data_IF_907588808202
#
_entry.id   IF_907588808202
#
_cell.length_a   1.000
_cell.length_b   1.000
_cell.length_c   1.000
_cell.angle_alpha   90.00
_cell.angle_beta   90.00
_cell.angle_gamma   90.00
#
_symmetry.space_group_name_H-M   'P 1'
#
loop_
_entity.id
_entity.type
_entity.pdbx_description
1 polymer ?
#
# COMPACT_ATOMS: atom_id res chain seq x y z
N UNK A 1 -3.30 -5.53 27.34
CA UNK A 1 -2.78 -4.96 26.72
C UNK A 1 -2.93 -5.58 25.23
N UNK A 2 -3.83 -4.99 24.17
CA UNK A 2 -4.34 -5.31 22.74
C UNK A 2 -3.35 -6.37 22.38
N UNK A 3 -3.76 -7.57 22.08
CA UNK A 3 -3.01 -8.88 21.39
C UNK A 3 -2.52 -7.97 19.90
N UNK A 4 -1.48 -7.96 19.47
CA UNK A 4 -0.86 -7.52 17.90
C UNK A 4 -1.55 -8.99 17.09
N UNK A 5 -1.48 -8.29 16.09
CA UNK A 5 -2.06 -8.64 14.66
C UNK A 5 -1.32 -9.52 13.92
N UNK A 6 -1.19 -10.84 13.99
CA UNK A 6 0.02 -11.41 12.97
C UNK A 6 0.40 -11.17 11.65
N UNK A 7 1.29 -11.05 11.13
CA UNK A 7 1.78 -9.65 9.52
C UNK A 7 2.82 -10.74 9.43
N UNK A 8 2.75 -11.14 7.69
CA UNK A 8 4.27 -12.07 7.53
C UNK A 8 4.73 -11.73 6.38
N UNK A 9 6.05 -11.05 5.78
CA UNK A 9 6.80 -10.51 5.01
C UNK A 9 7.68 -11.56 4.42
N UNK A 10 7.43 -11.77 3.34
CA UNK A 10 8.33 -12.57 2.53
C UNK A 10 10.01 -11.57 1.76
N UNK A 11 10.89 -12.03 1.61
CA UNK A 11 12.15 -11.66 1.38
C UNK A 11 13.04 -12.93 0.48
N UNK A 12 13.70 -12.40 -0.18
CA UNK A 12 14.81 -13.28 -0.80
C UNK A 12 16.37 -13.36 0.45
N UNK A 13 16.54 -14.38 0.63
CA UNK A 13 17.36 -14.54 1.42
C UNK A 13 18.67 -13.51 1.79
N UNK A 14 18.95 -12.84 1.20
CA UNK A 14 20.12 -11.53 0.93
C UNK A 14 19.38 -10.82 2.04
N UNK A 15 17.93 -10.08 1.28
CA UNK A 15 17.22 -9.21 2.05
C UNK A 15 16.94 -9.46 3.63
N UNK A 16 16.45 -10.76 3.84
CA UNK A 16 16.36 -10.62 5.12
C UNK A 16 17.01 -11.15 5.89
N UNK A 17 18.00 -11.38 5.65
CA UNK A 17 19.61 -11.59 6.78
C UNK A 17 19.88 -10.16 7.09
N UNK A 18 19.60 -9.14 5.71
CA UNK A 18 20.32 -7.64 6.07
C UNK A 18 18.96 -6.70 6.50
N UNK A 19 17.98 -7.01 6.46
CA UNK A 19 17.04 -6.45 7.36
C UNK A 19 16.63 -6.77 8.93
N UNK A 20 17.33 -7.97 9.20
CA UNK A 20 17.66 -8.64 10.48
C UNK A 20 18.89 -7.81 10.88
N UNK A 21 20.22 -7.82 10.14
CA UNK A 21 21.05 -7.29 10.53
C UNK A 21 21.13 -6.08 10.83
N UNK A 22 20.74 -5.19 10.47
CA UNK A 22 20.00 -3.56 10.21
C UNK A 22 19.36 -3.52 11.24
N UNK A 23 18.32 -3.79 11.58
CA UNK A 23 17.13 -4.17 12.09
C UNK A 23 16.15 -2.73 11.69
N UNK A 24 15.92 -3.36 10.19
CA UNK A 24 15.08 -2.28 9.50
C UNK A 24 14.77 -3.37 8.53
N UNK A 25 13.78 -2.72 7.93
CA UNK A 25 12.63 -3.15 6.77
C UNK A 25 13.12 -1.88 5.67
N UNK A 26 12.53 -2.71 4.13
CA UNK A 26 12.59 -1.88 3.40
C UNK A 26 11.27 -0.88 2.90
N UNK A 27 11.19 0.56 3.06
CA UNK A 27 9.78 1.25 2.90
C UNK A 27 9.81 0.71 1.22
N UNK A 28 8.40 0.50 1.15
CA UNK A 28 8.07 0.76 -0.48
C UNK A 28 7.22 2.05 -0.52
N UNK A 29 7.78 2.74 -1.97
CA UNK A 29 6.62 3.82 -2.35
C UNK A 29 5.66 3.27 -3.14
N UNK A 30 4.55 3.98 -3.02
CA UNK A 30 3.35 3.76 -4.03
C UNK A 30 3.37 2.97 -5.32
N UNK A 31 4.61 4.73 -6.06
CA UNK A 31 4.84 4.02 -7.34
C UNK A 31 5.73 2.58 -8.09
N UNK A 32 5.98 1.86 -6.49
CA UNK A 32 6.38 0.64 -6.92
C UNK A 32 5.67 -0.86 -6.42
N UNK A 33 4.60 -0.64 -6.25
CA UNK A 33 3.90 -1.67 -5.77
C UNK A 33 3.42 -2.53 -6.98
N UNK A 34 3.49 -3.69 -7.12
CA UNK A 34 3.28 -4.39 -8.05
C UNK A 34 1.84 -4.68 -8.86
N UNK A 35 1.02 -4.44 -8.06
CA UNK A 35 -0.58 -4.19 -9.26
C UNK A 35 -0.04 -3.27 -9.81
N UNK A 36 -0.38 -3.49 -11.58
CA UNK A 36 -0.43 -2.43 -12.22
C UNK A 36 -1.51 -1.66 -12.28
N UNK A 37 -2.67 -1.95 -11.77
CA UNK A 37 -4.21 -1.37 -11.55
C UNK A 37 -3.86 -0.58 -10.73
N UNK A 38 -3.34 -1.05 -9.31
CA UNK A 38 -3.12 0.23 -8.46
C UNK A 38 -2.75 1.74 -8.76
N UNK A 39 -3.89 2.47 -7.65
CA UNK A 39 -3.66 3.90 -7.68
C UNK A 39 -3.82 4.59 -9.24
N UNK A 40 -4.48 3.47 -10.30
CA UNK A 40 -4.66 4.44 -11.75
C UNK A 40 -6.28 3.53 -12.09
N UNK A 41 -6.73 2.90 -11.70
CA UNK A 41 -8.00 2.03 -11.90
C UNK A 41 -9.10 3.25 -11.43
N UNK A 42 -9.15 4.35 -12.64
CA UNK A 42 -10.25 4.81 -12.74
C UNK A 42 -11.17 4.78 -13.60
N UNK A 43 -12.79 4.27 -13.70
CA UNK A 43 -13.84 4.63 -14.37
C UNK A 43 -14.01 6.01 -15.12
N UNK A 44 -14.08 5.92 -15.86
CA UNK A 44 -14.79 7.41 -16.85
C UNK A 44 -14.02 8.56 -16.33
N UNK A 45 -13.07 8.54 -16.14
CA UNK A 45 -12.03 9.59 -16.01
C UNK A 45 -11.87 10.33 -17.29
N UNK A 46 -12.04 11.63 -17.43
CA UNK A 46 -11.04 12.45 -18.40
C UNK A 46 -9.61 12.35 -18.53
N UNK A 47 -8.90 12.78 -19.72
CA UNK A 47 -7.68 13.20 -19.59
C UNK A 47 -7.12 13.67 -18.47
N UNK A 48 -7.48 14.92 -18.85
CA UNK A 48 -7.01 15.77 -17.59
C UNK A 48 -7.28 15.78 -16.48
N UNK A 49 -8.67 14.80 -16.14
CA UNK A 49 -8.31 14.33 -14.45
C UNK A 49 -7.31 13.16 -14.39
N UNK A 50 -6.92 11.97 -15.20
CA UNK A 50 -6.04 11.01 -15.06
C UNK A 50 -4.92 11.78 -15.22
N UNK A 51 -4.64 13.26 -15.52
CA UNK A 51 -2.87 13.83 -15.45
C UNK A 51 -2.77 14.07 -14.25
N UNK A 52 -4.15 15.41 -13.54
CA UNK A 52 -4.05 15.81 -11.99
C UNK A 52 -3.95 14.43 -11.43
N UNK A 53 -4.55 13.23 -11.67
CA UNK A 53 -4.43 12.19 -10.66
C UNK A 53 -2.99 11.63 -10.69
N UNK A 54 -2.47 11.39 -11.97
CA UNK A 54 -0.68 11.04 -11.82
C UNK A 54 0.09 12.09 -10.93
N UNK A 55 -0.36 13.26 -11.48
CA UNK A 55 0.38 14.09 -10.38
C UNK A 55 0.36 14.08 -8.94
N UNK A 56 -1.00 14.07 -8.68
CA UNK A 56 -1.41 14.09 -7.03
C UNK A 56 -0.76 12.70 -6.00
N UNK A 57 -0.49 11.18 -7.03
CA UNK A 57 0.34 10.14 -6.89
C UNK A 57 1.27 10.71 -6.62
N UNK A 58 1.88 11.27 -7.99
CA UNK A 58 3.47 11.19 -7.84
C UNK A 58 3.96 12.12 -6.98
N UNK A 59 3.28 13.39 -6.28
CA UNK A 59 3.21 13.93 -4.96
C UNK A 59 3.78 13.30 -3.42
N UNK A 60 2.33 12.43 -3.45
CA UNK A 60 2.08 11.64 -2.75
C UNK A 60 3.19 10.34 -2.26
N UNK A 61 3.81 9.49 -3.70
CA UNK A 61 4.72 8.66 -3.64
C UNK A 61 5.85 9.60 -3.18
N UNK A 62 6.45 10.68 -3.02
CA UNK A 62 7.45 11.28 -2.53
C UNK A 62 7.11 11.46 -1.36
N UNK A 63 6.07 11.62 -0.59
CA UNK A 63 5.83 12.01 1.49
C UNK A 63 5.64 10.77 2.02
N UNK A 64 5.15 9.83 0.83
CA UNK A 64 4.57 8.63 2.11
C UNK A 64 4.77 7.04 1.54
N UNK A 65 5.00 6.24 2.25
CA UNK A 65 5.64 4.76 2.16
C UNK A 65 4.83 4.08 2.34
N UNK A 66 5.10 2.71 2.27
CA UNK A 66 4.22 1.78 2.62
C UNK A 66 4.93 0.54 2.98
N UNK A 67 4.39 -0.11 4.10
CA UNK A 67 5.56 -1.57 4.00
C UNK A 67 3.84 -2.64 3.97
N UNK A 68 4.01 -3.86 2.94
CA UNK A 68 3.45 -4.80 2.60
C UNK A 68 3.56 -6.06 3.44
N UNK A 69 2.49 -6.50 3.84
CA UNK A 69 2.58 -7.68 4.67
C UNK A 69 1.19 -8.72 4.00
N UNK A 70 1.31 -10.37 4.50
CA UNK A 70 0.41 -11.10 4.13
C UNK A 70 0.02 -11.37 5.62
N UNK A 71 -1.41 -12.12 5.95
CA UNK A 71 -1.85 -12.39 7.04
C UNK A 71 -1.71 -14.14 7.45
N UNK A 72 -0.59 -14.21 6.36
CA UNK A 72 -0.76 -15.75 6.05
C UNK A 72 0.74 -16.23 5.42
N UNK A 73 1.65 -17.32 6.10
CA UNK A 73 2.70 -17.13 5.16
C UNK A 73 2.54 -18.97 4.37
N UNK A 74 1.52 -19.67 4.41
CA UNK A 74 1.49 -20.56 3.73
C UNK A 74 1.31 -21.09 2.28
N UNK A 75 0.75 -19.97 1.67
CA UNK A 75 0.33 -19.31 -0.01
C UNK A 75 1.64 -19.34 -0.49
N UNK A 76 2.13 -20.85 -1.19
CA UNK A 76 3.19 -20.59 -2.12
C UNK A 76 3.26 -19.94 -3.46
N UNK A 77 2.39 -19.31 -3.73
CA UNK A 77 2.33 -17.91 -4.31
C UNK A 77 2.89 -17.37 -4.18
N UNK A 78 2.78 -16.38 -3.03
CA UNK A 78 3.74 -15.62 -2.25
C UNK A 78 5.37 -15.93 -2.01
N UNK A 79 5.54 -16.89 -1.74
CA UNK A 79 7.06 -17.51 -1.84
C UNK A 79 7.77 -17.35 -3.42
N UNK A 80 6.71 -17.61 -4.61
CA UNK A 80 6.92 -17.39 -5.90
C UNK A 80 7.54 -15.99 -6.01
N UNK A 81 6.00 -14.93 -5.56
CA UNK A 81 6.54 -13.79 -6.14
C UNK A 81 7.37 -12.89 -5.13
N UNK A 82 7.18 -13.12 -3.98
CA UNK A 82 7.83 -12.22 -3.03
C UNK A 82 9.34 -12.62 -2.70
N UNK A 83 9.31 -14.18 -2.27
CA UNK A 83 10.66 -14.45 -2.04
C UNK A 83 11.44 -15.10 -3.74
N UNK A 84 12.96 -15.95 -3.43
CA UNK A 84 13.84 -15.81 -4.64
C UNK A 84 13.34 -17.19 -5.40
N UNK A 85 12.01 -17.00 -6.46
CA UNK A 85 11.30 -18.30 -7.03
C UNK A 85 10.80 -19.42 -5.40
N UNK A 86 10.48 -19.49 -4.68
CA UNK A 86 9.83 -20.61 -3.21
C UNK A 86 11.21 -20.82 -2.78
N UNK A 87 12.48 -19.85 -2.44
CA UNK A 87 13.91 -19.88 -1.44
C UNK A 87 13.66 -18.32 -1.01
N UNK A 88 14.28 -18.30 0.35
CA UNK A 88 14.65 -17.53 0.82
C UNK A 88 13.63 -17.25 2.55
N UNK A 89 13.40 -16.19 3.01
CA UNK A 89 12.71 -16.25 4.62
C UNK A 89 11.84 -15.46 4.18
N UNK A 90 10.90 -15.61 5.48
CA UNK A 90 9.49 -15.38 5.72
C UNK A 90 9.54 -14.75 7.48
N UNK A 91 9.57 -12.78 7.27
CA UNK A 91 9.84 -12.57 8.78
C UNK A 91 8.23 -12.14 9.34
N UNK A 92 8.17 -12.62 10.87
CA UNK A 92 6.33 -13.16 10.99
C UNK A 92 6.44 -11.32 12.07
N UNK A 93 5.84 -10.76 12.26
CA UNK A 93 5.30 -9.64 12.88
C UNK A 93 4.14 -9.72 13.82
N UNK A 94 4.35 -8.97 14.60
CA UNK A 94 2.93 -9.01 15.57
C UNK A 94 2.57 -6.85 16.02
N UNK A 95 1.78 -6.55 14.97
CA UNK A 95 1.63 -5.39 14.57
C UNK A 95 0.32 -5.08 16.06
N UNK A 96 0.10 -3.87 16.14
CA UNK A 96 -0.60 -3.16 17.17
C UNK A 96 -1.09 -2.05 16.51
N UNK A 97 -2.63 -2.24 15.30
CA UNK A 97 -3.17 -0.59 15.62
C UNK A 97 -2.79 -0.40 14.58
N UNK A 98 -1.86 -0.40 13.59
CA UNK A 98 -1.58 0.07 12.32
C UNK A 98 -1.53 -0.73 11.19
N UNK A 99 -1.83 -1.48 11.15
CA UNK A 99 -2.12 -3.00 10.24
C UNK A 99 -3.67 -2.71 9.36
N UNK A 100 -3.61 -1.76 8.03
CA UNK A 100 -4.64 -1.96 7.26
C UNK A 100 -5.11 -2.94 6.26
N UNK A 101 -6.23 -3.36 6.59
CA UNK A 101 -6.39 -4.68 5.32
C UNK A 101 -7.18 -3.85 3.60
N UNK A 102 -7.03 -4.85 2.95
CA UNK A 102 -6.72 -4.19 1.16
C UNK A 102 -8.39 -4.49 1.34
N UNK A 103 -8.98 -3.41 0.00
CA UNK A 103 -10.16 -3.66 -0.61
C UNK A 103 -10.58 -4.26 -1.96
N UNK A 104 -10.71 -5.22 -1.90
CA UNK A 104 -10.73 -6.13 -3.20
C UNK A 104 -11.82 -5.97 -4.02
N UNK A 105 -10.97 -5.05 -5.25
CA UNK A 105 -12.36 -4.82 -5.85
C UNK A 105 -12.48 -5.92 -7.86
N UNK A 106 -12.82 -6.12 -7.92
CA UNK A 106 -13.46 -6.84 -9.79
C UNK A 106 -13.45 -5.46 -10.87
N UNK A 107 -13.33 -4.42 -10.91
CA UNK A 107 -14.33 -3.70 -11.07
C UNK A 107 -12.84 -2.30 -10.99
N UNK A 108 -12.66 -1.20 -11.99
CA UNK A 108 -12.06 0.27 -11.74
C UNK A 108 -13.22 0.76 -10.98
N UNK A 109 -12.39 1.80 -10.03
CA UNK A 109 -13.23 2.63 -9.36
C UNK A 109 -14.13 3.61 -9.55
N UNK A 110 -15.48 3.93 -10.06
CA UNK A 110 -16.00 4.65 -10.44
C UNK A 110 -15.43 6.23 -10.29
N UNK A 111 -14.87 6.93 -11.30
CA UNK A 111 -14.34 8.58 -10.85
C UNK A 111 -15.62 9.33 -10.08
N UNK A 112 -17.05 9.08 -9.72
CA UNK A 112 -17.71 9.83 -8.84
C UNK A 112 -17.89 9.75 -7.79
N UNK A 113 -17.18 8.21 -7.14
CA UNK A 113 -17.26 7.95 -6.27
C UNK A 113 -15.40 8.66 -5.52
N UNK A 114 -14.66 9.03 -6.39
CA UNK A 114 -13.37 9.61 -5.76
C UNK A 114 -13.39 11.68 -6.30
N UNK A 115 -14.41 12.04 -6.84
CA UNK A 115 -13.95 13.27 -7.61
C UNK A 115 -14.21 14.16 -6.47
N UNK A 116 -14.37 13.80 -5.16
CA UNK A 116 -13.75 14.37 -3.70
C UNK A 116 -12.53 14.87 -3.78
N UNK A 117 -11.82 13.86 -4.27
CA UNK A 117 -10.05 13.94 -4.26
C UNK A 117 -9.80 14.90 -4.82
N UNK A 118 -10.21 14.82 -6.11
CA UNK A 118 -9.81 16.34 -7.36
C UNK A 118 -10.20 17.34 -7.12
N UNK A 119 -11.08 17.87 -5.68
CA UNK A 119 -11.49 19.42 -5.69
C UNK A 119 -10.37 20.04 -5.16
N UNK A 120 -9.47 20.56 -5.98
CA UNK A 120 -8.03 21.36 -5.22
C UNK A 120 -8.55 22.61 -4.12
N UNK A 121 -9.49 22.99 -4.50
CA UNK A 121 -10.07 23.75 -3.61
C UNK A 121 -10.25 23.64 -2.09
N UNK A 122 -10.69 22.42 -1.80
CA UNK A 122 -11.02 21.72 -0.61
C UNK A 122 -9.92 21.56 0.10
N UNK A 123 -8.41 21.03 -0.56
CA UNK A 123 -6.99 20.58 -0.41
C UNK A 123 -6.66 21.49 0.24
N UNK A 124 -6.55 22.84 -0.75
CA UNK A 124 -6.25 23.88 -0.25
C UNK A 124 -6.84 24.68 1.01
N UNK A 125 -7.78 24.45 1.16
CA UNK A 125 -8.50 24.94 2.27
C UNK A 125 -8.38 24.61 3.55
N UNK A 126 -8.06 23.12 3.74
CA UNK A 126 -8.00 22.08 4.79
C UNK A 126 -7.42 20.95 4.61
N UNK A 127 -5.78 20.75 4.88
CA UNK A 127 -4.82 20.00 4.64
C UNK A 127 -5.62 18.74 5.37
N UNK A 128 -5.96 18.81 6.77
CA UNK A 128 -6.47 17.60 7.77
C UNK A 128 -7.73 17.26 7.59
N UNK A 129 -8.36 18.07 6.13
CA UNK A 129 -9.61 17.17 6.36
C UNK A 129 -9.83 16.40 6.03
N UNK A 130 -10.42 15.55 7.02
CA UNK A 130 -10.37 13.56 7.66
C UNK A 130 -11.38 12.79 6.77
N UNK A 131 -12.25 13.54 6.44
CA UNK A 131 -12.91 12.66 5.20
C UNK A 131 -12.05 12.38 4.09
N UNK A 132 -11.62 13.85 3.55
CA UNK A 132 -10.72 13.10 2.39
C UNK A 132 -9.51 12.76 2.44
N UNK A 133 -8.63 12.50 3.89
CA UNK A 133 -7.68 11.41 4.08
C UNK A 133 -8.14 10.19 4.43
N UNK A 134 -9.48 9.84 4.89
CA UNK A 134 -10.37 8.94 4.57
C UNK A 134 -10.23 8.03 3.40
N UNK A 135 -10.76 9.07 2.78
CA UNK A 135 -11.33 8.61 1.32
C UNK A 135 -9.56 8.43 0.48
N UNK A 136 -9.07 8.96 0.51
CA UNK A 136 -7.14 8.78 0.12
C UNK A 136 -6.74 7.68 0.65
N UNK A 137 -7.35 7.14 1.79
CA UNK A 137 -6.50 5.83 2.47
C UNK A 137 -7.22 4.93 2.06
N UNK A 138 -8.57 4.92 1.71
CA UNK A 138 -9.76 3.73 0.88
C UNK A 138 -9.14 3.33 -0.59
N UNK A 139 -8.52 4.21 -1.30
CA UNK A 139 -7.75 4.10 -2.47
C UNK A 139 -6.67 3.56 -2.42
N UNK A 140 -5.55 3.70 -1.39
CA UNK A 140 -4.65 3.52 -1.35
C UNK A 140 -4.71 1.84 -1.04
N UNK A 141 -5.79 1.40 -0.19
CA UNK A 141 -5.90 0.21 -0.05
C UNK A 141 -6.81 -0.75 -1.41
N UNK A 142 -7.21 0.33 -2.32
CA UNK A 142 -7.79 -1.01 -3.45
C UNK A 142 -7.04 -1.55 -4.04
N UNK A 143 -7.18 -2.69 -4.40
CA UNK A 143 -6.05 -3.35 -4.73
C UNK A 143 -7.22 -4.69 -6.24
N UNK A 144 -6.56 -4.80 -7.16
CA UNK A 144 -7.72 -5.78 -8.01
C UNK A 144 -8.22 -7.32 -7.25
N UNK A 145 -9.15 -7.58 -7.36
CA UNK A 145 -9.48 -9.26 -6.97
C UNK A 145 -8.58 -9.91 -7.20
N UNK A 146 -8.03 -10.35 -8.52
CA UNK A 146 -7.27 -11.24 -8.62
C UNK A 146 -6.01 -11.79 -7.50
N UNK A 147 -5.55 -10.65 -7.03
CA UNK A 147 -4.69 -10.31 -5.91
C UNK A 147 -4.89 -10.96 -4.15
N UNK A 148 -6.63 -11.75 -4.29
CA UNK A 148 -7.19 -11.67 -2.88
C UNK A 148 -6.29 -12.98 -2.64
N UNK A 149 -5.81 -13.68 -2.73
CA UNK A 149 -4.80 -14.71 -2.33
C UNK A 149 -3.57 -14.40 -1.30
N UNK A 150 -3.17 -12.80 -1.52
CA UNK A 150 -2.07 -12.19 -0.84
C UNK A 150 -2.55 -12.23 0.64
N UNK A 151 -3.84 -12.09 0.97
CA UNK A 151 -4.43 -11.54 2.29
C UNK A 151 -3.58 -10.18 2.67
N UNK A 152 -3.70 -9.44 1.85
CA UNK A 152 -2.52 -8.11 2.32
C UNK A 152 -3.06 -7.61 3.52
N UNK A 153 -2.17 -7.14 3.96
CA UNK A 153 -1.99 -5.95 4.54
C UNK A 153 -0.88 -5.01 4.87
N UNK A 154 -1.24 -3.57 5.31
CA UNK A 154 -0.55 -2.46 4.77
C UNK A 154 0.05 -2.06 6.08
N UNK A 155 0.79 -1.23 6.72
CA UNK A 155 1.70 -0.17 7.41
C UNK A 155 2.07 1.13 6.72
N UNK A 156 1.45 2.06 6.49
CA UNK A 156 1.27 3.84 5.97
C UNK A 156 2.49 3.97 6.83
N UNK A 157 3.42 5.06 6.32
CA UNK A 157 4.38 5.91 6.85
C UNK A 157 4.89 7.34 6.08
N UNK A 158 5.23 7.85 7.18
CA UNK A 158 6.08 9.04 6.16
C UNK A 158 7.09 8.73 6.02
N UNK A 159 7.79 9.21 4.84
CA UNK A 159 9.36 8.88 4.43
C UNK A 159 10.18 10.10 4.77
N UNK A 160 9.22 11.14 5.03
CA UNK A 160 9.72 12.89 6.08
C UNK A 160 10.76 12.61 7.09
N UNK A 161 10.45 11.35 7.90
CA UNK A 161 10.53 10.62 9.26
C UNK A 161 12.14 10.14 9.17
N UNK A 162 13.09 10.66 8.84
CA UNK A 162 14.80 10.12 9.15
C UNK A 162 14.62 9.59 10.42
N UNK A 163 14.20 8.24 10.90
CA UNK A 163 14.43 7.61 12.03
C UNK A 163 15.66 8.00 12.50
N UNK A 164 16.51 8.48 13.38
CA UNK A 164 17.60 8.65 14.25
C UNK A 164 18.16 7.27 14.37
#
# INVERSE_FOLDING_TARGET
MAKGERAYHFLPEQWALEALFKRRLKISILNDLNDPFELSNFENANQNEGLAWKQMIEEISNKFGVMCFSKGWQNPLLWSHYADKHKGICLGFEISGDLKEIIYRDSPIPYNEVKVLFDSRLYQKNPDNKAQNEKMMEVYRTKYVGWKYEDEARVFTSLQEKVA
#
